data_IF_655736043023
#
_entry.id   IF_655736043023
#
_cell.length_a   1.000
_cell.length_b   1.000
_cell.length_c   1.000
_cell.angle_alpha   90.00
_cell.angle_beta   90.00
_cell.angle_gamma   90.00
#
_symmetry.space_group_name_H-M   'P 1'
#
loop_
_entity.id
_entity.type
_entity.pdbx_description
1 polymer ?
#
# COMPACT_ATOMS: atom_id res chain seq x y z
N UNK A 1 4.76 7.61 24.52
CA UNK A 1 3.68 7.09 24.34
C UNK A 1 3.48 6.77 22.88
N UNK A 2 2.75 6.01 22.59
CA UNK A 2 2.56 5.44 20.68
C UNK A 2 1.64 6.32 20.29
N UNK A 3 2.29 7.06 19.24
CA UNK A 3 1.28 7.99 18.25
C UNK A 3 0.85 7.13 17.20
N UNK A 4 -0.80 7.53 17.26
CA UNK A 4 -1.96 6.91 16.22
C UNK A 4 -1.56 7.43 14.94
N UNK A 5 -0.87 7.18 14.12
CA UNK A 5 -1.48 7.87 12.39
C UNK A 5 -2.91 8.81 12.47
N UNK A 6 -2.72 9.34 12.19
CA UNK A 6 -4.09 9.60 11.64
C UNK A 6 -5.00 10.12 10.09
N UNK A 7 -4.06 9.45 9.74
CA UNK A 7 -4.70 8.11 7.83
C UNK A 7 -4.77 6.96 8.22
N UNK A 8 -3.92 6.00 8.54
CA UNK A 8 -4.31 4.99 8.13
C UNK A 8 -4.85 4.39 9.88
N UNK A 9 -4.70 5.02 11.29
CA UNK A 9 -4.77 4.50 12.43
C UNK A 9 -4.00 3.64 12.78
N UNK A 10 -2.38 3.30 12.40
CA UNK A 10 -1.35 2.82 12.94
C UNK A 10 -1.13 3.42 14.11
N UNK A 11 -0.70 2.05 15.26
CA UNK A 11 -0.32 2.58 16.45
C UNK A 11 1.38 2.52 16.30
N UNK A 12 2.36 3.41 16.25
CA UNK A 12 3.62 3.41 15.91
C UNK A 12 4.68 3.13 17.18
N UNK A 13 5.63 2.86 16.71
CA UNK A 13 6.73 3.56 17.82
C UNK A 13 7.06 4.44 18.04
N UNK A 14 7.60 4.89 19.66
CA UNK A 14 7.85 5.91 19.69
C UNK A 14 8.99 6.58 18.79
N UNK A 15 8.82 7.81 18.08
CA UNK A 15 9.97 8.61 17.38
C UNK A 15 9.77 7.76 15.80
N UNK A 16 8.40 6.99 15.44
CA UNK A 16 8.88 6.64 14.11
C UNK A 16 7.26 7.03 13.51
N UNK A 17 7.19 7.51 12.05
CA UNK A 17 6.51 7.91 11.34
C UNK A 17 5.85 6.55 10.23
N UNK A 18 4.61 6.39 10.10
CA UNK A 18 4.60 5.45 8.90
C UNK A 18 5.62 5.37 7.56
N UNK A 19 6.09 7.03 7.48
CA UNK A 19 7.06 7.28 6.22
C UNK A 19 8.50 6.63 6.85
N UNK A 20 8.73 6.54 7.81
CA UNK A 20 10.01 5.86 8.45
C UNK A 20 9.85 4.33 7.98
N UNK A 21 8.92 3.77 8.54
CA UNK A 21 8.62 2.12 8.46
C UNK A 21 8.79 1.61 7.04
N UNK A 22 7.60 2.79 6.14
CA UNK A 22 7.80 2.85 4.57
C UNK A 22 9.23 2.47 4.21
N UNK A 23 9.86 3.41 4.59
CA UNK A 23 11.12 3.80 3.83
C UNK A 23 12.10 2.62 4.03
N UNK A 24 11.86 1.64 5.31
CA UNK A 24 12.51 0.50 6.16
C UNK A 24 11.93 -0.53 5.03
N UNK A 25 10.56 -0.32 4.79
CA UNK A 25 10.21 -1.65 3.97
C UNK A 25 10.81 -1.91 2.68
N UNK A 26 10.67 -0.62 2.11
CA UNK A 26 11.47 -0.52 0.74
C UNK A 26 12.72 -0.85 0.61
N UNK A 27 13.90 -0.31 1.54
CA UNK A 27 15.16 -0.71 1.67
C UNK A 27 15.24 -1.52 1.79
N UNK A 28 14.27 -2.87 2.51
CA UNK A 28 14.50 -3.96 2.72
C UNK A 28 14.14 -4.84 1.03
N UNK A 29 13.47 -4.58 0.48
CA UNK A 29 13.06 -5.30 -0.85
C UNK A 29 14.30 -4.73 -1.66
N UNK A 30 14.82 -4.00 -1.40
CA UNK A 30 15.28 -3.79 -2.40
C UNK A 30 16.70 -4.57 -2.52
N UNK A 31 16.78 -4.53 -0.93
CA UNK A 31 18.22 -5.07 -0.48
C UNK A 31 18.03 -6.77 -1.13
N UNK A 32 16.94 -7.37 -0.90
CA UNK A 32 16.75 -8.83 -0.70
C UNK A 32 15.68 -9.27 -1.36
N UNK A 33 16.01 -9.66 -2.63
CA UNK A 33 14.89 -10.58 -3.99
C UNK A 33 14.22 -10.92 -3.25
N UNK A 34 13.83 -12.10 -2.03
CA UNK A 34 12.97 -12.53 -1.38
C UNK A 34 11.90 -11.64 -0.17
N UNK A 35 11.94 -10.40 -0.33
CA UNK A 35 11.39 -9.33 0.08
C UNK A 35 10.61 -8.39 -0.58
N UNK A 36 11.39 -8.28 -1.73
CA UNK A 36 10.86 -7.80 -3.00
C UNK A 36 9.72 -8.46 -3.87
N UNK A 37 9.77 -9.68 -3.71
CA UNK A 37 8.79 -10.14 -4.46
C UNK A 37 6.94 -9.60 -4.25
N UNK A 38 6.78 -8.71 -2.61
CA UNK A 38 5.82 -8.11 -2.04
C UNK A 38 4.92 -7.14 -2.85
N UNK A 39 6.75 -5.97 -3.13
CA UNK A 39 6.83 -4.60 -3.28
C UNK A 39 5.56 -3.95 -4.07
N UNK A 40 4.95 -4.25 -4.87
CA UNK A 40 3.86 -3.97 -5.18
C UNK A 40 2.87 -3.79 -4.70
N UNK A 41 2.43 -4.59 -3.66
CA UNK A 41 1.27 -4.84 -2.22
C UNK A 41 1.59 -3.74 -1.42
N UNK A 42 2.93 -3.44 -1.12
CA UNK A 42 3.97 -2.53 -0.16
C UNK A 42 3.60 -0.75 -0.70
N UNK A 43 3.59 -0.71 -2.08
CA UNK A 43 3.28 0.44 -2.38
C UNK A 43 1.81 0.54 -2.62
N UNK A 44 0.95 -0.26 -3.09
CA UNK A 44 -0.46 0.30 -3.18
C UNK A 44 -0.86 0.33 -1.86
N UNK A 45 -0.71 -0.52 -1.11
CA UNK A 45 -1.51 -0.33 0.36
C UNK A 45 -1.06 0.75 1.04
N UNK A 46 0.11 1.45 1.50
CA UNK A 46 0.25 2.06 1.99
C UNK A 46 -0.42 3.74 1.08
N UNK A 47 0.07 3.42 -0.05
CA UNK A 47 -0.69 4.62 -1.26
C UNK A 47 -2.36 4.74 -0.68
N UNK A 48 -2.76 3.52 -0.63
CA UNK A 48 -4.51 3.52 -0.67
C UNK A 48 -5.04 4.07 0.97
N UNK A 49 -4.02 3.59 1.84
CA UNK A 49 -4.57 4.24 3.33
C UNK A 49 -3.41 5.45 3.75
N UNK A 50 -3.14 6.25 2.64
CA UNK A 50 -2.35 7.28 3.11
C UNK A 50 -3.23 8.07 2.47
N UNK A 51 -4.32 8.13 1.57
CA UNK A 51 -4.49 9.07 1.12
C UNK A 51 -3.33 9.74 -0.47
N UNK A 52 -2.47 9.01 -1.01
CA UNK A 52 -1.85 8.78 -1.68
C UNK A 52 -1.74 9.29 -3.16
N UNK A 53 -2.72 8.35 -3.57
CA UNK A 53 -2.84 7.96 -4.86
C UNK A 53 -3.85 9.26 -5.08
N UNK A 54 -3.95 9.81 -6.51
CA UNK A 54 -5.63 10.15 -6.92
C UNK A 54 -6.56 9.53 -7.27
N UNK A 55 -7.59 10.01 -7.86
CA UNK A 55 -8.59 9.75 -7.76
C UNK A 55 -8.87 8.37 -9.10
N UNK A 56 -8.05 8.76 -10.08
CA UNK A 56 -7.87 8.20 -11.20
C UNK A 56 -6.91 6.56 -10.95
N UNK A 57 -5.77 6.90 -10.04
CA UNK A 57 -4.89 6.04 -9.51
C UNK A 57 -5.50 4.98 -8.68
N UNK A 58 -6.41 5.15 -7.81
CA UNK A 58 -6.98 4.72 -6.49
C UNK A 58 -8.54 3.69 -7.48
N UNK A 59 -8.65 4.27 -8.22
CA UNK A 59 -9.63 2.91 -8.64
C UNK A 59 -8.80 1.80 -9.83
N UNK A 60 -7.55 2.35 -10.73
CA UNK A 60 -6.79 1.22 -10.85
C UNK A 60 -6.23 0.68 -10.19
N UNK A 61 -5.84 0.85 -8.83
CA UNK A 61 -5.26 0.31 -7.83
C UNK A 61 -6.02 -0.80 -7.14
N UNK A 62 -7.04 -0.67 -7.44
CA UNK A 62 -8.26 -1.62 -6.93
C UNK A 62 -8.04 -2.78 -7.74
N UNK A 63 -8.03 -2.26 -8.77
CA UNK A 63 -8.01 -3.42 -9.79
C UNK A 63 -7.10 -4.19 -9.94
N UNK A 64 -5.63 -3.60 -9.82
CA UNK A 64 -4.43 -4.15 -9.73
C UNK A 64 -4.47 -4.86 -8.80
N UNK A 65 -5.02 -4.50 -7.46
CA UNK A 65 -4.69 -5.42 -6.09
C UNK A 65 -5.89 -6.88 -6.68
N UNK A 66 -6.99 -6.38 -7.14
CA UNK A 66 -7.68 -7.42 -7.38
C UNK A 66 -6.78 -8.63 -8.13
N UNK A 67 -6.33 -8.07 -9.39
CA UNK A 67 -6.07 -9.05 -10.21
C UNK A 67 -4.55 -9.90 -9.67
N UNK A 68 -3.94 -8.71 -9.09
CA UNK A 68 -2.64 -9.53 -8.37
C UNK A 68 -2.93 -10.73 -7.15
N UNK A 69 -3.71 -10.25 -6.44
CA UNK A 69 -4.61 -10.94 -5.07
C UNK A 69 -5.25 -12.25 -5.07
N UNK A 70 -6.29 -11.86 -6.18
CA UNK A 70 -7.43 -13.20 -6.54
C UNK A 70 -7.41 -13.76 -8.03
N UNK A 71 -6.66 -13.07 -8.71
CA UNK A 71 -6.57 -13.61 -10.03
C UNK A 71 -5.29 -14.66 -10.51
N UNK A 72 -4.09 -14.07 -9.76
CA UNK A 72 -2.86 -14.26 -9.53
C UNK A 72 -1.73 -13.83 -10.68
N UNK A 73 -2.08 -12.75 -11.35
CA UNK A 73 -1.14 -11.89 -12.08
C UNK A 73 0.30 -11.84 -11.60
N UNK A 74 0.86 -12.15 -12.66
CA UNK A 74 2.70 -11.36 -12.06
C UNK A 74 3.17 -10.26 -12.05
N UNK A 75 3.46 -9.82 -11.14
CA UNK A 75 3.94 -8.40 -10.95
C UNK A 75 4.27 -7.66 -12.55
N UNK A 76 4.89 -8.58 -13.19
CA UNK A 76 5.52 -7.50 -14.64
C UNK A 76 4.60 -7.33 -15.36
N UNK A 77 3.50 -8.16 -15.07
CA UNK A 77 1.83 -7.81 -15.90
C UNK A 77 1.25 -6.60 -15.45
N UNK A 78 1.16 -6.09 -14.27
CA UNK A 78 1.08 -5.41 -13.30
C UNK A 78 1.86 -4.44 -13.76
N UNK A 79 3.16 -4.41 -13.61
CA UNK A 79 4.05 -3.18 -14.03
C UNK A 79 3.81 -2.49 -15.55
N UNK A 80 3.48 -3.61 -16.48
CA UNK A 80 3.43 -3.16 -17.82
C UNK A 80 2.27 -2.39 -17.77
N UNK A 81 0.64 -2.84 -17.39
CA UNK A 81 -0.27 -2.13 -17.28
C UNK A 81 0.02 -0.47 -17.00
N UNK A 82 0.36 -0.61 -15.68
CA UNK A 82 0.52 0.42 -14.71
C UNK A 82 1.35 1.79 -16.14
N UNK A 83 2.41 0.87 -16.76
CA UNK A 83 2.98 1.67 -17.68
C UNK A 83 2.31 2.29 -18.62
N UNK A 84 1.45 1.40 -19.27
CA UNK A 84 0.74 1.54 -20.33
C UNK A 84 -0.67 2.30 -20.45
N UNK A 85 -1.33 2.20 -19.21
CA UNK A 85 -2.18 3.20 -18.26
C UNK A 85 -2.04 4.25 -17.18
N UNK A 86 -2.68 4.29 -15.89
CA UNK A 86 -2.51 5.86 -15.50
C UNK A 86 -1.02 5.96 -14.85
N UNK A 87 0.00 4.88 -15.06
CA UNK A 87 1.15 5.21 -14.62
C UNK A 87 2.01 6.05 -15.63
N UNK A 88 1.10 5.95 -16.87
CA UNK A 88 1.81 6.83 -17.67
C UNK A 88 1.37 8.53 -17.85
N UNK A 89 0.14 8.78 -17.26
CA UNK A 89 -0.61 9.99 -17.35
C UNK A 89 0.05 10.54 -16.13
N UNK A 90 -0.11 11.91 -16.30
CA UNK A 90 0.69 12.59 -15.14
C UNK A 90 -0.30 12.93 -14.17
N UNK A 91 -0.17 12.34 -12.94
CA UNK A 91 -1.21 12.80 -11.76
C UNK A 91 -1.19 11.10 -10.66
N UNK A 92 0.03 10.76 -10.52
CA UNK A 92 0.17 9.53 -9.80
C UNK A 92 -0.81 9.70 -8.29
N UNK A 93 0.42 10.87 -7.63
CA UNK A 93 -0.27 11.68 -6.72
C UNK A 93 -0.96 12.35 -6.59
N UNK A 94 -2.24 12.35 -5.64
CA UNK A 94 -3.13 13.21 -5.13
C UNK A 94 -2.94 14.24 -4.75
N UNK A 95 -3.49 15.34 -5.44
CA UNK A 95 -3.25 17.05 -5.32
C UNK A 95 -3.88 17.16 -3.55
N UNK A 96 -2.43 18.01 -3.37
CA UNK A 96 -2.32 18.23 -1.73
C UNK A 96 -3.23 19.42 -1.48
N UNK A 97 -4.88 20.03 -2.39
CA UNK A 97 -5.29 20.64 -1.96
C UNK A 97 -6.55 20.07 -2.25
N UNK A 98 -7.10 19.11 -2.68
CA UNK A 98 -7.74 17.61 -2.74
C UNK A 98 -8.75 17.68 -1.59
N UNK A 99 -9.93 17.46 -1.52
CA UNK A 99 -10.50 16.97 -0.20
C UNK A 99 -10.06 15.59 0.56
N UNK A 100 -10.33 15.58 1.98
CA UNK A 100 -10.06 14.67 2.44
C UNK A 100 -11.07 13.21 2.28
N UNK A 101 -10.78 11.99 1.99
CA UNK A 101 -10.91 10.56 1.66
C UNK A 101 -12.22 10.29 2.75
N UNK A 102 -13.10 10.01 2.36
CA UNK A 102 -14.24 8.91 3.88
C UNK A 102 -13.05 7.98 4.98
N UNK A 103 -13.42 8.21 5.80
CA UNK A 103 -12.28 7.76 6.91
C UNK A 103 -12.55 6.09 6.92
N UNK A 104 -11.43 5.23 6.32
CA UNK A 104 -11.71 3.68 6.62
C UNK A 104 -10.78 3.54 7.88
N UNK A 105 -11.88 2.08 8.80
CA UNK A 105 -10.66 1.77 10.23
C UNK A 105 -10.46 0.72 9.83
N UNK A 106 -9.18 0.98 9.16
CA UNK A 106 -8.43 -0.47 8.34
C UNK A 106 -7.89 -1.34 9.42
N UNK A 107 -8.37 -2.65 9.10
CA UNK A 107 -8.11 -3.44 10.17
C UNK A 107 -6.51 -3.61 10.20
N UNK A 108 -5.47 -3.88 9.36
CA UNK A 108 -4.30 -4.29 9.01
C UNK A 108 -3.60 -2.28 8.78
N UNK A 109 -2.19 -2.25 9.26
CA UNK A 109 -1.84 -0.65 9.13
C UNK A 109 -0.44 -1.34 8.41
N UNK A 110 0.51 -0.64 7.83
CA UNK A 110 1.82 -0.54 8.20
C UNK A 110 2.30 -1.26 9.18
N UNK A 111 2.24 -0.62 10.41
CA UNK A 111 2.48 -1.24 11.37
C UNK A 111 2.74 -3.11 11.66
N UNK A 112 1.12 -3.16 11.51
CA UNK A 112 1.15 -4.66 11.40
C UNK A 112 2.25 -5.80 10.30
N UNK A 113 2.22 -4.92 9.15
CA UNK A 113 2.84 -5.61 8.60
C UNK A 113 3.96 -5.48 8.35
N UNK A 114 4.80 -4.69 8.82
CA UNK A 114 6.16 -4.02 9.36
C UNK A 114 7.01 -5.33 10.51
N UNK A 115 5.66 -6.43 11.50
CA UNK A 115 6.14 -7.03 11.90
C UNK A 115 6.80 -8.08 11.61
N UNK A 116 6.85 -8.45 10.39
CA UNK A 116 7.32 -9.47 9.59
C UNK A 116 8.80 -9.17 9.19
N UNK A 117 9.03 -8.34 9.28
CA UNK A 117 10.57 -7.65 8.40
C UNK A 117 11.77 -8.92 8.81
N UNK A 118 11.88 -9.87 9.95
CA UNK A 118 12.84 -10.49 10.70
C UNK A 118 13.50 -11.42 9.80
N UNK A 119 12.26 -12.05 8.70
CA UNK A 119 12.45 -12.60 7.62
C UNK A 119 11.37 -12.72 6.69
N UNK A 120 11.83 -12.86 5.16
CA UNK A 120 11.57 -12.89 4.38
C UNK A 120 9.58 -13.62 4.08
N UNK A 121 9.75 -14.79 4.34
CA UNK A 121 8.52 -15.26 4.15
C UNK A 121 7.20 -14.92 4.78
N UNK A 122 7.66 -14.36 6.67
CA UNK A 122 6.79 -13.93 7.54
C UNK A 122 6.66 -12.40 6.68
N UNK A 123 7.76 -11.79 6.32
CA UNK A 123 7.07 -10.06 5.32
C UNK A 123 6.16 -10.28 4.62
N UNK A 124 6.82 -11.54 3.30
CA UNK A 124 5.75 -11.23 2.51
C UNK A 124 4.24 -11.83 2.47
N UNK A 125 4.26 -13.07 3.97
CA UNK A 125 2.89 -13.00 4.39
C UNK A 125 2.21 -12.12 4.70
N UNK A 126 2.67 -11.26 5.61
CA UNK A 126 1.71 -9.76 6.19
C UNK A 126 1.60 -8.67 5.51
N UNK A 127 2.39 -8.85 4.26
CA UNK A 127 2.22 -7.97 3.15
C UNK A 127 0.66 -8.50 2.31
N UNK A 128 1.00 -9.51 2.15
CA UNK A 128 -0.13 -10.75 1.52
C UNK A 128 -1.61 -10.15 2.25
N UNK A 129 -1.45 -10.61 3.47
CA UNK A 129 -2.32 -10.25 4.44
C UNK A 129 -3.12 -8.53 4.52
N UNK A 130 -2.62 -7.86 4.51
CA UNK A 130 -2.47 -5.78 4.74
C UNK A 130 -2.75 -5.57 3.06
N UNK A 131 -2.51 -6.21 1.84
CA UNK A 131 -3.36 -6.15 0.65
C UNK A 131 -4.54 -6.67 0.19
N UNK A 132 -4.89 -7.61 1.06
CA UNK A 132 -6.66 -8.11 0.86
C UNK A 132 -7.77 -7.37 2.19
N UNK A 133 -6.73 -7.37 2.92
CA UNK A 133 -7.77 -6.36 4.29
C UNK A 133 -7.99 -5.06 3.29
N UNK A 134 -6.96 -4.69 2.71
CA UNK A 134 -6.80 -2.94 2.05
C UNK A 134 -8.14 -3.28 1.13
N UNK A 135 -8.47 -4.31 0.13
CA UNK A 135 -8.72 -4.45 -1.06
C UNK A 135 -10.23 -4.94 -0.38
N UNK A 136 -10.32 -5.36 0.72
CA UNK A 136 -11.51 -5.73 1.19
C UNK A 136 -12.43 -3.90 1.68
N UNK A 137 -11.40 -3.50 2.52
CA UNK A 137 -12.32 -2.55 3.54
C UNK A 137 -12.10 -1.00 2.46
N UNK A 138 -11.34 -1.16 1.25
CA UNK A 138 -11.17 0.30 0.34
C UNK A 138 -12.26 0.39 0.45
N UNK A 139 -12.95 1.87 0.55
CA UNK A 139 -14.63 2.47 -0.25
C UNK A 139 -14.38 2.72 -1.67
N UNK A 140 -15.64 2.98 -1.99
CA UNK A 140 -15.75 3.38 -3.78
C UNK A 140 -15.12 4.76 -3.46
N UNK A 141 -14.89 5.18 -3.83
CA UNK A 141 -14.56 7.20 -4.31
C UNK A 141 -16.15 7.56 -4.04
N UNK A 142 -16.26 8.42 -2.90
CA UNK A 142 -17.84 8.90 -3.32
C UNK A 142 -17.53 10.63 -3.72
N UNK A 143 -18.84 10.23 -4.35
CA UNK A 143 -18.44 11.71 -6.30
C UNK A 143 -20.03 11.73 -5.58
#
# INVERSE_FOLDING_TARGET
MPDTCALCGAVLPEGKTCEDIFGECLALEFTDPGYGRVHFLTVACYMIQHEGYSDELYVWAQSALRNYLEEGYATERIRRDAAQGPGRTKGIRRPADAPPLPKVAWSLTIADAAAGMHDADSYCRLIEQWGRATLKEMGPLVR
#
